data_IF_955045105961
#
_entry.id   IF_955045105961
#
_cell.length_a   1.000
_cell.length_b   1.000
_cell.length_c   1.000
_cell.angle_alpha   90.00
_cell.angle_beta   90.00
_cell.angle_gamma   90.00
#
_symmetry.space_group_name_H-M   'P 1'
#
loop_
_entity.id
_entity.type
_entity.pdbx_description
1 polymer ?
#
# COMPACT_ATOMS: atom_id res chain seq x y z
N UNK A 1 -27.41 -6.93 40.09
CA UNK A 1 -26.16 -6.08 39.67
C UNK A 1 -24.55 -6.38 39.49
N UNK A 2 -24.75 -6.67 38.21
CA UNK A 2 -23.26 -7.20 38.07
C UNK A 2 -23.26 -6.13 36.40
N UNK A 3 -22.37 -5.55 36.38
CA UNK A 3 -21.99 -4.27 35.44
C UNK A 3 -21.05 -5.60 34.20
N UNK A 4 -21.00 -5.69 33.18
CA UNK A 4 -20.17 -6.29 32.46
C UNK A 4 -18.83 -5.47 32.17
N UNK A 5 -17.62 -6.11 32.79
CA UNK A 5 -16.01 -5.57 32.18
C UNK A 5 -15.90 -5.26 31.00
N UNK A 6 -16.48 -3.85 30.69
CA UNK A 6 -15.87 -4.01 29.02
C UNK A 6 -14.02 -4.26 28.96
N UNK A 7 -13.72 -5.28 28.32
CA UNK A 7 -12.22 -5.58 27.79
C UNK A 7 -11.90 -4.47 27.10
N UNK A 8 -11.50 -3.15 27.76
CA UNK A 8 -10.98 -2.58 26.72
C UNK A 8 -9.52 -2.65 26.07
N UNK A 9 -9.20 -3.11 25.12
CA UNK A 9 -8.41 -2.90 24.37
C UNK A 9 -7.36 -2.31 24.94
N UNK A 10 -6.38 -2.53 24.98
CA UNK A 10 -5.13 -1.57 25.21
C UNK A 10 -4.75 -0.62 24.24
N UNK A 11 -4.84 0.64 24.61
CA UNK A 11 -4.61 1.67 23.53
C UNK A 11 -3.35 1.23 22.62
N UNK A 12 -2.87 1.44 21.02
CA UNK A 12 -1.93 1.54 20.78
C UNK A 12 -0.67 2.36 21.18
N UNK A 13 0.45 1.58 21.66
CA UNK A 13 1.46 2.23 22.12
C UNK A 13 1.87 3.93 21.15
N UNK A 14 1.53 4.94 21.86
CA UNK A 14 1.99 5.90 21.07
C UNK A 14 3.45 6.41 20.78
N UNK A 15 4.28 5.60 21.56
CA UNK A 15 6.07 5.20 20.50
C UNK A 15 6.21 4.11 19.41
N UNK A 16 4.66 3.08 19.39
CA UNK A 16 4.98 2.45 18.11
C UNK A 16 4.88 3.33 17.08
N UNK A 17 5.96 3.58 15.96
CA UNK A 17 5.71 4.28 15.02
C UNK A 17 4.13 3.31 14.01
N UNK A 18 3.09 4.41 13.66
CA UNK A 18 2.19 3.70 13.16
C UNK A 18 2.58 3.37 11.51
N UNK A 19 1.95 2.43 11.75
CA UNK A 19 2.05 1.42 10.18
C UNK A 19 2.19 2.40 8.51
N UNK A 20 1.25 3.10 8.94
CA UNK A 20 1.05 4.66 8.12
C UNK A 20 2.07 5.49 7.67
N UNK A 21 2.74 5.67 8.90
CA UNK A 21 4.06 6.65 8.88
C UNK A 21 5.03 6.13 8.43
N UNK A 22 5.54 4.85 8.11
CA UNK A 22 6.69 3.92 8.07
C UNK A 22 6.00 3.52 6.52
N UNK A 23 5.00 3.70 6.05
CA UNK A 23 4.57 2.98 4.72
C UNK A 23 4.72 4.56 3.69
N UNK A 24 4.55 5.83 4.29
CA UNK A 24 4.30 7.12 3.83
C UNK A 24 6.08 7.14 3.77
N UNK A 25 7.02 6.92 4.27
CA UNK A 25 8.28 7.68 4.76
C UNK A 25 9.22 6.37 3.68
N UNK A 26 8.73 5.66 3.34
CA UNK A 26 9.13 4.29 2.45
C UNK A 26 8.94 4.43 1.20
N UNK A 27 7.59 5.65 0.61
CA UNK A 27 7.29 6.04 -0.07
C UNK A 27 7.95 7.36 -0.87
N UNK A 28 8.26 8.27 0.33
CA UNK A 28 8.94 9.21 0.21
C UNK A 28 10.39 8.78 -0.25
N UNK A 29 10.99 7.66 0.24
CA UNK A 29 12.38 7.60 -0.02
C UNK A 29 12.40 6.87 -1.55
N UNK A 30 11.18 6.04 -1.71
CA UNK A 30 11.22 5.87 -3.39
C UNK A 30 11.20 6.34 -4.71
N UNK A 31 10.38 7.87 -4.08
CA UNK A 31 10.04 8.76 -4.35
C UNK A 31 9.88 10.08 -4.35
N UNK A 32 10.68 10.81 -3.55
CA UNK A 32 11.05 11.74 -3.21
C UNK A 32 10.31 13.00 -4.21
N UNK A 33 9.58 14.40 -3.30
CA UNK A 33 9.03 14.86 -3.41
C UNK A 33 9.96 16.18 -4.64
N UNK A 34 9.22 16.11 -6.04
CA UNK A 34 9.84 16.73 -7.39
C UNK A 34 9.98 15.46 -8.20
N UNK A 35 10.47 14.34 -7.79
CA UNK A 35 10.70 13.40 -8.61
C UNK A 35 9.31 12.96 -9.81
N UNK A 36 10.01 12.53 -10.77
CA UNK A 36 9.38 12.52 -12.06
C UNK A 36 9.12 10.53 -11.85
N UNK A 37 7.75 10.87 -12.06
CA UNK A 37 7.02 9.31 -12.14
C UNK A 37 6.46 8.65 -13.57
N UNK A 38 6.59 7.84 -14.11
CA UNK A 38 5.36 7.37 -15.48
C UNK A 38 3.95 6.59 -14.73
N UNK A 39 3.16 7.17 -15.14
CA UNK A 39 1.66 6.62 -14.61
C UNK A 39 1.22 5.66 -16.01
N UNK A 40 0.81 4.53 -15.46
CA UNK A 40 0.08 3.23 -16.02
C UNK A 40 -1.26 3.87 -15.89
N UNK A 41 -2.47 3.47 -16.57
CA UNK A 41 -3.89 3.20 -16.23
C UNK A 41 -4.07 2.20 -16.86
N UNK A 42 -5.56 1.37 -16.36
CA UNK A 42 -6.21 0.45 -16.06
C UNK A 42 -7.71 1.15 -17.02
N UNK A 43 -8.34 -0.06 -16.83
CA UNK A 43 -9.70 0.30 -17.71
C UNK A 43 -10.27 1.41 -17.12
N UNK A 44 -10.33 1.39 -15.79
CA UNK A 44 -11.03 2.45 -15.27
C UNK A 44 -10.06 3.72 -14.74
N UNK A 45 -10.27 5.06 -14.88
CA UNK A 45 -8.86 5.36 -14.82
C UNK A 45 -9.00 6.11 -13.20
N UNK A 46 -10.26 6.36 -13.13
CA UNK A 46 -10.88 7.14 -11.67
C UNK A 46 -12.05 6.33 -10.94
N UNK A 47 -11.76 6.55 -9.71
CA UNK A 47 -12.58 6.08 -9.09
C UNK A 47 -14.08 7.12 -8.92
N UNK A 48 -14.85 6.08 -7.62
CA UNK A 48 -16.13 7.21 -7.69
C UNK A 48 -16.03 8.67 -6.41
N UNK A 49 -14.94 8.65 -6.17
CA UNK A 49 -14.32 9.65 -5.46
C UNK A 49 -13.31 10.78 -6.63
N UNK A 50 -13.38 10.52 -7.66
CA UNK A 50 -12.03 10.89 -8.77
C UNK A 50 -10.97 11.14 -8.62
N UNK A 51 -10.72 10.09 -7.91
CA UNK A 51 -8.96 9.69 -7.78
C UNK A 51 -8.67 9.27 -8.69
N UNK A 52 -7.34 9.34 -9.27
CA UNK A 52 -6.50 8.59 -10.35
C UNK A 52 -6.34 7.16 -9.59
N UNK A 53 -6.33 6.07 -10.31
CA UNK A 53 -5.90 4.90 -10.18
C UNK A 53 -5.01 4.85 -10.99
N UNK A 54 -3.63 4.19 -10.75
CA UNK A 54 -2.39 4.18 -11.99
C UNK A 54 -1.73 3.39 -11.11
N UNK A 55 -0.83 2.57 -11.74
CA UNK A 55 0.53 2.31 -11.35
C UNK A 55 1.78 3.14 -11.81
N UNK A 56 2.36 3.08 -10.50
CA UNK A 56 3.60 4.18 -10.63
C UNK A 56 4.67 3.22 -10.97
N UNK A 57 5.77 3.65 -11.92
CA UNK A 57 7.14 3.44 -12.31
C UNK A 57 8.03 4.88 -12.24
N UNK A 58 9.18 4.45 -11.83
CA UNK A 58 10.09 5.09 -11.72
C UNK A 58 10.70 5.52 -13.00
N UNK A 59 11.64 6.54 -13.30
CA UNK A 59 12.48 6.73 -14.52
C UNK A 59 13.83 5.70 -14.89
N UNK A 60 14.02 5.60 -13.83
CA UNK A 60 15.06 3.80 -13.90
C UNK A 60 14.32 2.23 -14.26
N UNK A 61 12.52 2.54 -14.46
CA UNK A 61 12.19 1.39 -14.31
C UNK A 61 11.66 0.99 -13.45
N UNK A 62 12.13 1.36 -12.01
CA UNK A 62 11.46 0.51 -11.18
C UNK A 62 10.09 0.52 -10.51
N UNK A 63 9.13 -0.44 -10.60
CA UNK A 63 7.64 -0.04 -10.04
C UNK A 63 7.56 -0.09 -8.32
N UNK A 64 6.69 1.31 -8.39
CA UNK A 64 6.48 1.35 -7.15
C UNK A 64 5.68 0.51 -6.33
N UNK A 65 4.51 0.17 -6.86
CA UNK A 65 3.62 -0.44 -6.22
C UNK A 65 4.29 -2.04 -5.71
N UNK A 66 5.38 -2.79 -6.64
CA UNK A 66 5.66 -3.62 -6.56
C UNK A 66 6.59 -3.85 -5.26
N UNK A 67 7.36 -2.58 -4.90
CA UNK A 67 8.45 -2.55 -4.31
C UNK A 67 7.86 -1.94 -3.07
N UNK A 68 6.45 -1.49 -2.70
CA UNK A 68 6.14 -1.27 -1.89
C UNK A 68 5.78 -2.44 -1.13
N UNK A 69 5.08 -3.51 -1.91
CA UNK A 69 4.48 -4.82 -1.54
C UNK A 69 5.64 -5.67 -1.19
N UNK A 70 6.73 -5.65 -1.70
CA UNK A 70 7.73 -6.43 -1.55
C UNK A 70 8.21 -6.25 0.19
N UNK A 71 8.54 -5.41 0.61
CA UNK A 71 8.94 -4.54 1.53
C UNK A 71 7.90 -4.74 3.06
N UNK A 72 6.50 -5.00 2.71
CA UNK A 72 5.60 -5.05 3.43
C UNK A 72 5.11 -4.07 4.23
N UNK A 73 5.42 -2.51 3.34
CA UNK A 73 4.77 -1.47 3.57
C UNK A 73 3.56 -1.34 2.51
N UNK A 74 2.81 -2.08 2.11
CA UNK A 74 1.25 -2.50 1.16
C UNK A 74 0.39 -3.37 1.28
N UNK A 75 -0.33 -3.52 1.13
CA UNK A 75 -1.36 -4.76 1.02
C UNK A 75 -1.73 -4.26 -0.54
N UNK A 76 -2.33 -5.49 -1.38
CA UNK A 76 -3.21 -5.67 -2.16
C UNK A 76 -4.24 -5.72 -2.07
N UNK A 77 -5.13 -4.36 -2.54
CA UNK A 77 -6.23 -3.74 -2.50
C UNK A 77 -7.05 -3.82 -4.25
N UNK A 78 -8.05 -4.84 -4.28
CA UNK A 78 -8.67 -5.28 -5.80
C UNK A 78 -9.63 -4.43 -5.76
N UNK A 79 -9.99 -3.40 -7.02
CA UNK A 79 -10.81 -2.48 -7.37
C UNK A 79 -11.48 -2.87 -8.43
N UNK A 80 -12.54 -3.68 -8.94
CA UNK A 80 -12.72 -3.66 -10.28
C UNK A 80 -13.61 -2.68 -10.58
N UNK A 81 -13.12 -2.85 -12.50
CA UNK A 81 -12.50 -3.45 -13.18
C UNK A 81 -11.09 -3.57 -13.18
N UNK A 82 -10.00 -3.06 -12.25
CA UNK A 82 -8.79 -2.94 -12.80
C UNK A 82 -7.82 -4.10 -11.89
N UNK A 83 -8.16 -4.92 -12.79
CA UNK A 83 -7.33 -6.15 -12.08
C UNK A 83 -6.08 -6.52 -12.65
N UNK A 84 -5.40 -5.79 -13.95
CA UNK A 84 -4.19 -6.24 -14.48
C UNK A 84 -3.14 -6.69 -14.16
N UNK A 85 -2.70 -6.44 -12.68
CA UNK A 85 -1.84 -7.02 -12.03
C UNK A 85 -2.42 -7.52 -10.64
N UNK A 86 -3.11 -8.34 -10.25
CA UNK A 86 -3.82 -8.65 -9.27
C UNK A 86 -2.65 -9.88 -8.86
N UNK A 87 -2.62 -10.69 -9.76
CA UNK A 87 -1.96 -12.19 -9.25
C UNK A 87 -0.81 -11.74 -9.34
N UNK A 88 0.01 -11.25 -9.88
CA UNK A 88 1.32 -10.28 -10.16
C UNK A 88 1.94 -9.81 -8.21
N UNK A 89 0.60 -8.95 -7.66
CA UNK A 89 0.81 -8.40 -6.42
C UNK A 89 0.43 -9.19 -5.57
N UNK A 90 -0.34 -10.33 -5.65
CA UNK A 90 -0.96 -11.20 -4.35
C UNK A 90 0.67 -12.36 -4.40
N UNK A 91 1.35 -12.60 -5.70
CA UNK A 91 2.51 -13.20 -5.35
C UNK A 91 3.65 -12.53 -4.74
N UNK A 92 3.90 -11.00 -4.63
CA UNK A 92 4.89 -10.22 -4.12
C UNK A 92 4.48 -10.30 -2.50
N UNK A 93 3.07 -9.99 -1.96
CA UNK A 93 2.76 -10.19 -0.68
C UNK A 93 2.94 -11.26 -0.14
N UNK A 94 2.72 -12.73 -0.66
CA UNK A 94 2.80 -13.95 -0.08
C UNK A 94 4.21 -14.18 -0.40
N UNK A 95 5.48 -13.71 -0.90
CA UNK A 95 6.80 -14.16 -0.96
C UNK A 95 7.28 -12.91 0.31
N UNK A 96 6.32 -11.80 0.31
CA UNK A 96 7.12 -10.59 1.83
C UNK A 96 6.81 -11.72 2.80
N UNK A 97 5.37 -12.11 2.94
CA UNK A 97 5.26 -12.57 4.47
C UNK A 97 5.78 -14.12 4.89
N UNK A 98 6.59 -14.58 3.76
CA UNK A 98 7.69 -15.68 3.95
C UNK A 98 9.12 -15.51 4.19
N UNK A 99 9.56 -13.87 3.81
CA UNK A 99 10.46 -14.10 4.31
C UNK A 99 10.83 -12.92 5.52
N UNK A 100 9.86 -13.36 6.52
CA UNK A 100 10.11 -12.84 8.02
C UNK A 100 9.97 -14.01 8.53
#
# INVERSE_FOLDING_TARGET
MRRPRASLRPAPDPTAVQPGQRSKEALEDLLPAGSVATVELDVQERDRYGRLLAYLYREDGLRINEELLRTGYAVVGVYPPNVAYVDRFRAIEDSARVAE
#
